data_IF_742738456215
#
_entry.id   IF_742738456215
#
_cell.length_a   1.000
_cell.length_b   1.000
_cell.length_c   1.000
_cell.angle_alpha   90.00
_cell.angle_beta   90.00
_cell.angle_gamma   90.00
#
_symmetry.space_group_name_H-M   'P 1'
#
loop_
_entity.id
_entity.type
_entity.pdbx_description
1 polymer ?
#
# COMPACT_ATOMS: atom_id res chain seq x y z
N UNK A 1 -20.82 2.62 23.95
CA UNK A 1 -19.30 2.86 23.39
C UNK A 1 -19.22 2.47 21.66
N UNK A 2 -18.66 3.02 20.82
CA UNK A 2 -18.11 2.52 19.93
C UNK A 2 -16.81 1.57 19.58
N UNK A 3 -17.25 0.44 18.92
CA UNK A 3 -15.40 -0.39 18.90
C UNK A 3 -15.84 -1.35 17.43
N UNK A 4 -14.72 -0.55 16.24
CA UNK A 4 -14.89 -1.04 15.48
C UNK A 4 -13.46 -2.28 15.03
N UNK A 5 -13.01 -3.00 14.44
CA UNK A 5 -12.13 -3.40 13.77
C UNK A 5 -12.03 -3.97 12.25
N UNK A 6 -11.41 -4.82 11.83
CA UNK A 6 -10.53 -4.58 10.52
C UNK A 6 -10.53 -3.61 9.71
N UNK A 7 -9.13 -2.95 9.49
CA UNK A 7 -8.45 -1.80 8.75
C UNK A 7 -9.20 -1.45 8.00
N UNK A 8 -10.48 -1.96 7.11
CA UNK A 8 -10.70 -1.24 6.13
C UNK A 8 -12.05 -0.57 6.20
N UNK A 9 -12.64 -1.10 7.77
CA UNK A 9 -13.98 -0.69 8.48
C UNK A 9 -13.70 0.36 9.19
N UNK A 10 -12.47 0.48 9.82
CA UNK A 10 -11.75 1.93 10.67
C UNK A 10 -11.49 2.64 9.80
N UNK A 11 -10.82 2.55 8.59
CA UNK A 11 -10.38 3.53 7.59
C UNK A 11 -11.84 4.49 6.80
N UNK A 12 -12.82 3.42 6.48
CA UNK A 12 -13.94 3.94 5.41
C UNK A 12 -14.98 4.74 7.01
N UNK A 13 -14.76 4.49 8.61
CA UNK A 13 -15.44 5.13 9.12
C UNK A 13 -14.59 6.57 9.44
N UNK A 14 -13.56 6.48 9.40
CA UNK A 14 -12.78 7.63 10.17
C UNK A 14 -12.53 8.17 8.73
N UNK A 15 -12.47 8.35 7.49
CA UNK A 15 -13.09 8.83 6.11
C UNK A 15 -14.39 9.82 6.45
N UNK A 16 -15.09 9.13 6.90
CA UNK A 16 -16.74 9.64 6.72
C UNK A 16 -17.03 10.18 8.07
N UNK A 17 -16.37 10.24 8.63
CA UNK A 17 -16.74 10.75 9.97
C UNK A 17 -15.56 12.35 10.51
N UNK A 18 -14.38 12.11 9.36
CA UNK A 18 -13.86 13.07 9.41
C UNK A 18 -13.26 13.52 7.91
N UNK A 19 -14.30 14.16 6.83
CA UNK A 19 -14.36 13.98 5.69
C UNK A 19 -13.10 15.10 4.94
N UNK A 20 -12.19 15.72 5.81
CA UNK A 20 -11.17 16.69 5.50
C UNK A 20 -9.79 16.19 6.09
N UNK A 21 -8.38 16.25 5.43
CA UNK A 21 -8.91 15.94 3.58
C UNK A 21 -9.84 14.16 3.48
N UNK A 22 -10.60 14.46 2.25
CA UNK A 22 -11.28 13.47 1.64
C UNK A 22 -10.41 12.32 1.29
N UNK A 23 -10.51 11.14 1.16
CA UNK A 23 -9.86 9.98 0.97
C UNK A 23 -10.50 8.93 -0.06
N UNK A 24 -11.74 9.38 0.21
CA UNK A 24 -12.31 8.41 -0.85
C UNK A 24 -12.73 9.96 -1.92
N UNK A 25 -13.10 9.43 -3.23
CA UNK A 25 -14.05 10.18 -4.64
C UNK A 25 -15.41 10.03 -3.97
N UNK A 26 -16.05 11.43 -4.34
CA UNK A 26 -17.28 11.77 -3.94
C UNK A 26 -18.41 10.27 -4.92
N UNK A 27 -18.06 10.67 -5.95
CA UNK A 27 -18.77 10.41 -7.02
C UNK A 27 -18.84 8.53 -7.00
N UNK A 28 -20.22 7.76 -7.39
CA UNK A 28 -19.68 6.67 -6.63
C UNK A 28 -19.14 5.48 -7.11
N UNK A 29 -19.40 5.95 -8.67
CA UNK A 29 -18.41 4.99 -9.85
C UNK A 29 -16.92 5.16 -9.42
N UNK A 30 -16.30 6.15 -9.26
CA UNK A 30 -15.06 6.35 -8.51
C UNK A 30 -14.55 6.19 -7.47
N UNK A 31 -15.31 5.87 -6.38
CA UNK A 31 -15.25 5.42 -5.05
C UNK A 31 -16.39 3.84 -5.11
N UNK A 32 -16.45 3.08 -5.83
CA UNK A 32 -16.04 1.87 -5.87
C UNK A 32 -15.18 1.32 -6.62
N UNK A 33 -14.57 2.03 -7.51
CA UNK A 33 -13.04 1.55 -8.12
C UNK A 33 -11.94 1.57 -7.76
N UNK A 34 -11.61 2.70 -6.29
CA UNK A 34 -10.98 3.07 -5.34
C UNK A 34 -11.26 1.37 -4.02
N UNK A 35 -11.83 1.08 -3.70
CA UNK A 35 -12.73 -0.28 -2.93
C UNK A 35 -12.06 -1.00 -3.75
N UNK A 36 -12.47 -1.44 -4.90
CA UNK A 36 -12.16 -2.51 -6.37
C UNK A 36 -10.52 -2.89 -6.09
N UNK A 37 -9.75 -1.35 -5.98
CA UNK A 37 -8.40 -1.49 -5.82
C UNK A 37 -7.82 -1.91 -4.67
N UNK A 38 -8.34 -1.44 -3.56
CA UNK A 38 -8.00 -1.50 -2.56
C UNK A 38 -8.04 -3.32 -1.62
N UNK A 39 -9.17 -3.63 -2.30
CA UNK A 39 -9.43 -4.95 -2.22
C UNK A 39 -8.19 -5.94 -3.03
N UNK A 40 -7.92 -5.20 -4.26
CA UNK A 40 -7.31 -5.75 -5.14
C UNK A 40 -5.75 -6.36 -4.22
N UNK A 41 -5.08 -4.36 -3.64
CA UNK A 41 -3.92 -4.78 -2.57
C UNK A 41 -3.84 -6.03 -2.11
N UNK A 42 -5.41 -6.09 -1.28
CA UNK A 42 -5.06 -7.18 -0.16
C UNK A 42 -5.12 -8.17 -0.31
N UNK A 43 -5.84 -8.56 -1.72
CA UNK A 43 -5.69 -10.30 -2.44
C UNK A 43 -4.46 -10.58 -2.92
N UNK A 44 -4.05 -9.43 -3.56
CA UNK A 44 -2.72 -9.85 -4.44
C UNK A 44 -1.52 -9.46 -4.35
N UNK A 45 -1.35 -8.33 -3.15
CA UNK A 45 0.04 -7.78 -2.59
C UNK A 45 -0.48 -8.51 -0.89
N UNK A 46 -0.82 -8.07 -0.31
CA UNK A 46 -0.82 -8.00 1.45
C UNK A 46 -0.86 -10.13 1.82
N UNK A 47 -1.31 -10.51 1.16
CA UNK A 47 -1.59 -12.17 1.05
C UNK A 47 -0.01 -12.40 1.16
N UNK A 48 0.59 -11.89 0.04
CA UNK A 48 2.17 -11.99 0.13
C UNK A 48 3.08 -12.09 1.19
N UNK A 49 2.47 -10.38 1.49
CA UNK A 49 3.61 -10.35 2.51
C UNK A 49 2.96 -11.01 3.35
N UNK A 50 2.09 -11.23 4.00
CA UNK A 50 1.76 -11.93 5.16
C UNK A 50 2.44 -13.16 5.26
N UNK A 51 2.66 -14.00 3.81
CA UNK A 51 3.20 -15.42 3.70
C UNK A 51 4.70 -15.02 3.75
N UNK A 52 4.96 -14.17 3.46
CA UNK A 52 6.59 -13.90 3.62
C UNK A 52 6.78 -13.15 5.19
N UNK A 53 6.31 -13.04 6.06
CA UNK A 53 6.42 -12.63 7.09
C UNK A 53 6.00 -14.18 8.40
N UNK A 54 5.34 -14.74 7.73
CA UNK A 54 4.50 -15.90 8.93
C UNK A 54 5.83 -16.54 8.96
N UNK A 55 5.73 -16.75 10.50
CA UNK A 55 7.17 -17.72 11.08
C UNK A 55 6.83 -19.65 10.53
N UNK A 56 5.59 -19.66 10.30
CA UNK A 56 5.51 -20.70 10.20
C UNK A 56 5.37 -21.56 8.43
N UNK A 57 5.56 -19.98 7.55
CA UNK A 57 5.87 -20.98 6.30
C UNK A 57 6.30 -20.73 5.72
N UNK A 58 7.22 -22.43 4.66
CA UNK A 58 8.65 -22.99 4.68
C UNK A 58 9.16 -22.00 3.81
N UNK A 59 10.64 -22.14 3.91
CA UNK A 59 11.42 -20.91 3.03
C UNK A 59 11.18 -20.90 1.71
N UNK A 60 10.79 -21.62 0.82
CA UNK A 60 10.32 -22.13 -0.66
C UNK A 60 9.42 -21.40 -0.81
N UNK A 61 8.26 -21.72 -0.30
CA UNK A 61 7.05 -20.11 -0.04
C UNK A 61 7.05 -19.43 0.05
N UNK A 62 8.19 -18.47 0.90
CA UNK A 62 8.65 -17.35 1.08
C UNK A 62 9.38 -16.50 0.34
N UNK A 63 10.17 -17.56 -0.79
CA UNK A 63 11.27 -17.33 -1.46
C UNK A 63 9.77 -17.02 -2.80
N UNK A 64 9.29 -18.10 -3.15
CA UNK A 64 8.40 -18.18 -4.34
C UNK A 64 7.00 -16.33 -4.07
N UNK A 65 6.80 -16.09 -2.72
CA UNK A 65 6.02 -15.02 -2.55
C UNK A 65 6.81 -13.48 -2.87
N UNK A 66 8.08 -13.94 -2.26
CA UNK A 66 8.88 -12.44 -2.25
C UNK A 66 9.50 -12.16 -3.98
N UNK A 67 9.22 -13.44 -4.70
CA UNK A 67 9.23 -13.60 -6.52
C UNK A 67 7.86 -13.03 -7.23
N UNK A 68 6.98 -13.19 -6.63
CA UNK A 68 5.52 -13.23 -6.93
C UNK A 68 5.38 -11.27 -7.00
N UNK A 69 5.51 -11.54 -5.66
CA UNK A 69 5.33 -9.96 -5.11
C UNK A 69 6.38 -8.98 -6.04
N UNK A 70 7.34 -9.15 -5.71
CA UNK A 70 8.76 -8.48 -7.08
C UNK A 70 7.78 -8.07 -7.98
N UNK A 71 7.70 -9.26 -8.78
CA UNK A 71 7.73 -9.38 -10.58
C UNK A 71 5.53 -8.13 -10.58
N UNK A 72 4.99 -8.95 -10.03
CA UNK A 72 3.82 -7.62 -9.80
C UNK A 72 4.00 -6.59 -9.09
N UNK A 73 4.53 -5.71 -8.27
CA UNK A 73 5.06 -4.27 -7.97
C UNK A 73 5.37 -3.75 -9.66
N UNK A 74 6.71 -4.87 -10.20
CA UNK A 74 7.34 -4.32 -11.24
C UNK A 74 6.55 -3.98 -12.39
N UNK A 75 5.65 -5.37 -12.58
CA UNK A 75 4.75 -4.94 -13.64
C UNK A 75 3.48 -3.80 -13.47
N UNK A 76 2.97 -3.42 -12.37
CA UNK A 76 2.40 -2.22 -12.29
C UNK A 76 3.38 -0.79 -11.95
N UNK A 77 4.69 -1.05 -12.25
CA UNK A 77 4.99 0.66 -12.02
C UNK A 77 4.48 1.23 -13.29
N UNK A 78 4.59 0.75 -14.25
CA UNK A 78 4.26 2.15 -15.52
C UNK A 78 3.12 3.13 -14.89
N UNK A 79 2.42 2.24 -14.61
CA UNK A 79 0.82 3.22 -14.30
C UNK A 79 1.14 4.32 -13.32
N UNK A 80 1.90 4.37 -12.69
CA UNK A 80 2.61 5.71 -11.57
C UNK A 80 3.44 6.27 -12.22
N UNK A 81 3.46 6.85 -13.58
CA UNK A 81 4.29 7.47 -14.40
C UNK A 81 2.86 8.37 -14.59
N UNK A 82 1.82 8.11 -15.02
CA UNK A 82 0.63 8.75 -15.60
C UNK A 82 0.48 9.80 -14.29
N UNK A 83 -0.02 9.49 -13.40
CA UNK A 83 -0.79 10.22 -12.21
C UNK A 83 0.52 10.41 -10.38
N UNK A 84 0.18 11.32 -9.95
CA UNK A 84 0.82 11.70 -8.52
C UNK A 84 0.79 10.40 -7.75
N UNK A 85 -0.21 9.32 -7.67
CA UNK A 85 -1.05 8.66 -6.92
C UNK A 85 -1.20 7.34 -7.45
N UNK A 86 -1.85 6.09 -6.85
CA UNK A 86 -1.85 5.09 -7.41
C UNK A 86 -3.37 4.67 -7.97
N UNK A 87 -2.96 5.14 -9.55
CA UNK A 87 -4.49 5.37 -10.45
C UNK A 87 -5.07 6.98 -9.75
N UNK A 88 -4.82 7.93 -9.22
CA UNK A 88 -5.51 9.19 -8.54
C UNK A 88 -4.46 10.57 -8.96
N UNK A 89 -5.62 11.59 -9.24
CA UNK A 89 -4.54 12.42 -8.97
C UNK A 89 -4.05 13.22 -7.65
N UNK A 90 -5.18 12.35 -6.79
CA UNK A 90 -5.39 12.91 -4.95
C UNK A 90 -4.90 12.18 -4.22
N UNK A 91 -4.46 11.87 -3.04
CA UNK A 91 -3.93 10.75 -2.49
C UNK A 91 -5.45 10.42 -1.28
N UNK A 92 -5.34 8.68 -1.21
CA UNK A 92 -6.61 8.38 -1.06
C UNK A 92 -5.96 7.39 -0.27
N UNK A 93 -7.33 6.43 0.01
CA UNK A 93 -7.43 5.08 1.10
C UNK A 93 -6.65 3.97 0.64
N UNK A 94 -6.26 4.73 -1.14
CA UNK A 94 -5.87 3.11 -1.64
C UNK A 94 -4.12 3.12 -1.51
N UNK A 95 -3.48 4.59 -1.46
CA UNK A 95 -2.18 4.55 -1.07
C UNK A 95 -1.97 4.39 0.52
N UNK A 96 -3.25 4.54 1.47
CA UNK A 96 -2.83 3.90 2.63
C UNK A 96 -2.78 2.64 3.13
N UNK A 97 -3.55 1.88 2.25
CA UNK A 97 -3.08 0.08 1.65
C UNK A 97 -1.74 -0.19 1.06
N UNK A 98 -0.78 0.55 0.17
CA UNK A 98 0.14 0.23 -0.85
C UNK A 98 1.34 0.71 0.06
N UNK A 99 1.39 2.31 0.91
CA UNK A 99 2.59 2.61 1.64
C UNK A 99 3.12 1.47 2.23
N UNK A 100 2.43 0.80 3.29
CA UNK A 100 3.23 0.03 4.22
C UNK A 100 3.44 -0.74 3.76
N UNK A 101 3.38 -1.18 2.36
CA UNK A 101 4.03 -2.41 1.87
C UNK A 101 5.53 -2.08 1.23
N UNK A 102 5.45 -0.83 0.38
CA UNK A 102 6.44 -0.54 -0.25
C UNK A 102 7.58 -0.08 0.94
N UNK A 103 6.89 0.17 2.09
CA UNK A 103 8.14 0.40 2.98
C UNK A 103 8.49 -0.88 3.68
N UNK A 104 8.17 -1.28 3.96
CA UNK A 104 8.64 -2.52 4.03
C UNK A 104 9.55 -3.86 2.93
N UNK A 105 10.28 -3.33 2.23
CA UNK A 105 10.45 -3.96 0.84
C UNK A 105 11.48 -4.59 1.61
N UNK A 106 12.32 -3.70 2.06
CA UNK A 106 13.69 -4.16 2.76
C UNK A 106 13.66 -4.89 3.60
N UNK A 107 12.81 -4.85 4.81
CA UNK A 107 12.26 -5.80 5.44
C UNK A 107 11.92 -7.25 4.91
N UNK A 108 11.27 -6.91 3.90
CA UNK A 108 10.79 -8.39 2.81
C UNK A 108 11.59 -9.15 2.41
N UNK A 109 12.83 -8.42 1.85
CA UNK A 109 14.02 -8.90 1.51
C UNK A 109 13.69 -8.49 -0.38
N UNK A 110 12.95 -7.63 -0.55
CA UNK A 110 12.43 -7.36 -1.95
C UNK A 110 13.14 -6.07 -2.40
N UNK A 111 13.96 -6.03 -3.55
CA UNK A 111 14.59 -4.85 -4.21
C UNK A 111 14.08 -4.77 -5.55
N UNK A 112 13.06 -3.66 -6.16
CA UNK A 112 12.43 -3.44 -7.08
C UNK A 112 13.24 -3.19 -8.13
N UNK A 113 13.35 -3.46 -9.31
CA UNK A 113 14.87 -3.14 -10.33
C UNK A 113 14.55 -1.80 -10.95
N UNK A 114 15.67 -1.24 -11.50
CA UNK A 114 15.40 -0.02 -12.33
C UNK A 114 14.68 0.44 -13.16
N UNK A 115 13.85 -0.64 -13.89
CA UNK A 115 12.31 -0.20 -14.82
C UNK A 115 11.42 0.35 -13.88
N UNK A 116 11.49 -0.31 -12.85
CA UNK A 116 10.43 0.16 -11.59
C UNK A 116 10.74 1.72 -11.21
N UNK A 117 11.30 2.49 -11.80
CA UNK A 117 11.39 3.83 -11.53
C UNK A 117 10.16 4.68 -11.33
N UNK A 118 9.20 4.43 -11.95
CA UNK A 118 7.77 5.36 -11.53
C UNK A 118 7.39 4.71 -10.15
N UNK A 119 7.51 3.83 -10.00
CA UNK A 119 7.23 3.32 -8.75
C UNK A 119 7.65 3.59 -7.83
N UNK A 120 9.46 3.71 -8.06
CA UNK A 120 9.84 4.16 -6.99
C UNK A 120 10.50 5.73 -6.41
N UNK A 121 10.05 6.39 -7.79
CA UNK A 121 9.80 8.54 -7.52
C UNK A 121 8.03 7.96 -6.50
N UNK A 122 7.47 6.97 -7.00
CA UNK A 122 5.89 7.19 -6.08
C UNK A 122 6.31 7.10 -4.76
N UNK A 123 6.92 6.30 -4.40
CA UNK A 123 7.60 5.66 -3.12
C UNK A 123 8.38 6.87 -2.73
N UNK A 124 9.06 8.01 -3.12
CA UNK A 124 9.71 8.87 -2.55
C UNK A 124 9.11 10.01 -2.56
N UNK A 125 7.72 10.31 -2.81
CA UNK A 125 6.96 11.18 -2.64
C UNK A 125 6.15 11.23 -1.48
N UNK A 126 5.49 9.60 -1.50
CA UNK A 126 4.94 9.40 -0.27
C UNK A 126 5.53 9.03 0.83
N UNK A 127 6.51 8.56 0.66
CA UNK A 127 7.59 8.85 1.80
C UNK A 127 7.63 9.94 2.62
N UNK A 128 8.10 11.09 1.74
CA UNK A 128 8.54 12.34 2.01
C UNK A 128 6.64 12.94 2.95
N UNK A 129 5.58 12.73 2.80
CA UNK A 129 4.76 13.19 3.17
C UNK A 129 4.78 13.35 4.91
N UNK A 130 4.93 14.64 5.36
CA UNK A 130 4.71 14.90 6.63
C UNK A 130 3.90 13.90 7.31
N UNK A 131 2.41 13.40 6.90
CA UNK A 131 1.61 12.67 7.34
C UNK A 131 2.01 11.03 7.73
N UNK A 132 2.64 10.47 6.28
CA UNK A 132 3.53 9.41 6.54
C UNK A 132 4.37 9.40 7.34
N UNK A 133 5.28 10.63 7.76
CA UNK A 133 6.63 10.21 8.51
C UNK A 133 5.75 10.57 9.85
N UNK A 134 4.44 11.26 10.26
CA UNK A 134 4.32 10.94 11.35
C UNK A 134 3.26 9.29 11.35
N UNK A 135 2.43 8.65 10.86
CA UNK A 135 2.55 7.63 10.90
C UNK A 135 3.42 6.22 11.56
N UNK A 136 4.35 6.68 11.32
CA UNK A 136 5.69 5.58 11.77
C UNK A 136 5.78 5.35 13.40
N UNK A 137 6.00 4.28 13.35
CA UNK A 137 6.08 3.90 14.98
C UNK A 137 8.09 3.50 14.50
N UNK A 138 8.15 3.50 15.92
CA UNK A 138 9.45 3.66 16.26
C UNK A 138 10.20 2.74 15.25
N UNK A 139 9.34 0.99 15.81
CA UNK A 139 10.17 0.26 15.13
C UNK A 139 9.59 0.21 13.73
N UNK A 140 9.40 0.70 13.00
CA UNK A 140 8.90 0.79 11.14
C UNK A 140 9.75 2.25 10.74
N UNK A 141 10.24 3.35 11.51
CA UNK A 141 11.31 4.06 11.58
C UNK A 141 12.55 3.54 10.90
N UNK A 142 13.25 2.34 12.46
CA UNK A 142 13.89 1.32 12.09
C UNK A 142 14.43 0.63 11.01
N UNK A 143 13.38 0.60 9.82
CA UNK A 143 13.35 -0.68 8.86
C UNK A 143 14.02 -0.09 7.34
N UNK A 144 13.87 1.33 7.94
CA UNK A 144 14.96 1.78 6.64
C UNK A 144 15.95 2.90 7.22
#
# INVERSE_FOLDING_TARGET
DLALYEPTVVMEYLDERYPHPPLLPDYPVKRANSRLLIHRIQRDWCSLVDRILDARSKEAERVQARKELRESLTGVSPLFADKAYFLSEDFSLVDCCLLPILWRLPLLGIELPRQAKPLLDYMERGFARESFRASLSSVERDMR
#
